data_IF_450939010003
#
_entry.id   IF_450939010003
#
_cell.length_a   1.000
_cell.length_b   1.000
_cell.length_c   1.000
_cell.angle_alpha   90.00
_cell.angle_beta   90.00
_cell.angle_gamma   90.00
#
_symmetry.space_group_name_H-M   'P 1'
#
loop_
_entity.id
_entity.type
_entity.pdbx_description
1 polymer ?
#
# COMPACT_ATOMS: atom_id res chain seq x y z
N UNK A 1 8.03 -24.34 29.69
CA UNK A 1 7.93 -25.13 28.23
C UNK A 1 6.00 -24.12 27.75
N UNK A 2 5.63 -23.20 27.61
CA UNK A 2 4.30 -23.03 27.79
C UNK A 2 4.04 -23.27 26.39
N UNK A 3 2.97 -24.63 26.31
CA UNK A 3 2.52 -24.91 24.88
C UNK A 3 0.96 -23.98 24.52
N UNK A 4 1.01 -23.01 23.73
CA UNK A 4 -0.63 -22.61 23.55
C UNK A 4 -0.66 -22.33 21.88
N UNK A 5 -0.90 -23.17 21.36
CA UNK A 5 -1.14 -22.91 19.84
C UNK A 5 -1.84 -21.93 19.37
N UNK A 6 -2.24 -20.98 19.91
CA UNK A 6 -3.42 -20.23 19.65
C UNK A 6 -2.76 -18.67 20.16
N UNK A 7 -1.54 -18.57 19.86
CA UNK A 7 -1.39 -16.36 19.22
C UNK A 7 -2.58 -16.55 18.87
N UNK A 8 -3.57 -15.80 19.28
CA UNK A 8 -4.04 -14.18 18.75
C UNK A 8 -2.98 -13.49 18.11
N UNK A 9 -2.38 -13.40 16.93
CA UNK A 9 -1.23 -12.71 16.88
C UNK A 9 -1.18 -11.19 16.89
N UNK A 10 -2.27 -10.59 17.73
CA UNK A 10 -2.51 -9.16 18.17
C UNK A 10 -2.97 -9.12 19.64
N UNK A 11 -2.28 -10.43 20.27
CA UNK A 11 -2.97 -10.72 21.72
C UNK A 11 -2.06 -10.76 23.02
N UNK A 12 -0.29 -10.49 22.45
CA UNK A 12 0.84 -10.30 23.08
C UNK A 12 1.37 -9.68 23.49
N UNK A 13 2.43 -9.24 24.56
CA UNK A 13 3.03 -7.97 24.46
C UNK A 13 3.97 -7.89 23.52
N UNK A 14 3.56 -6.54 23.01
CA UNK A 14 4.53 -5.99 21.58
C UNK A 14 3.64 -6.06 20.35
N UNK A 15 2.08 -7.03 20.82
CA UNK A 15 0.74 -7.09 19.32
C UNK A 15 0.67 -5.73 18.73
N UNK A 16 0.32 -4.27 19.69
CA UNK A 16 -0.32 -2.95 19.63
C UNK A 16 0.97 -2.54 18.75
N UNK A 17 2.07 -2.70 19.11
CA UNK A 17 3.45 -2.12 17.84
C UNK A 17 3.71 -2.58 16.87
N UNK A 18 3.39 -3.88 16.87
CA UNK A 18 3.67 -4.44 15.33
C UNK A 18 2.17 -3.89 14.65
N UNK A 19 0.59 -4.21 15.31
CA UNK A 19 -0.26 -3.33 14.55
C UNK A 19 0.61 -1.91 13.93
N UNK A 20 0.64 -0.97 15.14
CA UNK A 20 0.77 0.37 14.58
C UNK A 20 2.36 0.50 13.44
N UNK A 21 3.42 -0.44 13.24
CA UNK A 21 4.12 -0.25 12.45
C UNK A 21 2.94 -0.64 11.19
N UNK A 22 2.55 -1.54 10.87
CA UNK A 22 1.81 -2.15 9.78
C UNK A 22 1.27 -1.25 9.11
N UNK A 23 -0.33 -0.64 10.02
CA UNK A 23 -0.59 0.60 9.60
C UNK A 23 0.46 2.02 8.89
N UNK A 24 1.75 2.01 9.96
CA UNK A 24 2.02 3.11 9.65
C UNK A 24 3.02 2.96 7.93
N UNK A 25 3.44 1.82 7.85
CA UNK A 25 4.10 1.40 6.84
C UNK A 25 2.99 1.48 5.79
N UNK A 26 1.97 1.28 5.77
CA UNK A 26 0.56 1.28 4.68
C UNK A 26 -0.21 2.55 4.47
N UNK A 27 -0.08 3.28 5.55
CA UNK A 27 -0.20 4.91 5.03
C UNK A 27 1.17 5.67 4.60
N UNK A 28 2.48 5.19 4.75
CA UNK A 28 3.36 5.70 4.02
C UNK A 28 3.76 5.21 2.20
N UNK A 29 3.10 3.85 2.43
CA UNK A 29 2.91 3.24 0.81
C UNK A 29 1.88 3.62 -0.01
N UNK A 30 0.65 4.35 0.89
CA UNK A 30 -0.95 4.86 0.22
C UNK A 30 -0.24 6.64 -0.47
N UNK A 31 0.71 7.19 0.65
CA UNK A 31 1.04 8.48 0.67
C UNK A 31 1.59 8.69 -0.93
N UNK A 32 2.84 7.75 -1.03
CA UNK A 32 3.41 7.61 -2.43
C UNK A 32 3.12 7.29 -3.17
N UNK A 33 2.08 6.30 -3.43
CA UNK A 33 1.18 5.99 -3.94
C UNK A 33 -0.11 6.95 -5.13
N UNK A 34 0.00 7.77 -3.94
CA UNK A 34 -1.30 9.18 -4.59
C UNK A 34 -0.40 9.96 -4.89
N UNK A 35 0.83 10.35 -4.79
CA UNK A 35 1.85 11.43 -4.87
C UNK A 35 1.93 10.89 -6.33
N UNK A 36 2.42 9.60 -6.66
CA UNK A 36 2.81 8.67 -8.02
C UNK A 36 1.35 8.83 -8.92
N UNK A 37 -0.12 8.61 -8.55
CA UNK A 37 -0.99 8.93 -9.42
C UNK A 37 -0.99 10.63 -9.95
N UNK A 38 -0.83 11.12 -9.30
CA UNK A 38 -1.09 12.75 -9.37
C UNK A 38 0.40 13.18 -10.19
N UNK A 39 1.40 12.82 -10.12
CA UNK A 39 2.53 12.96 -10.88
C UNK A 39 2.37 12.30 -12.36
N UNK A 40 1.57 10.93 -12.49
CA UNK A 40 0.84 10.60 -13.96
C UNK A 40 -0.40 11.33 -14.24
N UNK A 41 -1.18 12.00 -13.39
CA UNK A 41 -2.11 12.64 -14.15
C UNK A 41 -1.26 13.75 -14.26
N UNK A 42 -0.70 14.45 -13.51
CA UNK A 42 0.18 15.46 -14.60
C UNK A 42 0.86 15.68 -15.68
N UNK A 43 1.73 14.31 -15.49
CA UNK A 43 2.03 14.30 -17.23
C UNK A 43 1.07 14.42 -18.17
N UNK A 44 -0.22 13.50 -17.77
CA UNK A 44 -1.20 13.50 -18.90
C UNK A 44 -2.12 14.54 -18.97
N UNK A 45 -2.03 15.37 -18.34
CA UNK A 45 -2.24 16.69 -18.67
C UNK A 45 -1.48 17.99 -19.47
N UNK A 46 -0.03 17.43 -19.83
CA UNK A 46 0.91 18.45 -19.86
C UNK A 46 0.99 17.31 -22.05
N UNK A 47 0.58 16.29 -22.10
CA UNK A 47 1.24 15.79 -23.02
C UNK A 47 0.08 15.73 -23.78
N UNK A 48 -1.02 15.53 -23.22
CA UNK A 48 -2.95 15.31 -23.45
C UNK A 48 -2.93 13.80 -24.44
N UNK A 49 -1.80 12.90 -23.98
CA UNK A 49 -2.00 11.49 -24.50
C UNK A 49 -2.37 10.68 -23.47
N UNK A 50 -3.73 10.40 -24.21
CA UNK A 50 -4.40 8.92 -23.23
C UNK A 50 -3.26 7.81 -23.21
N UNK A 51 -2.94 7.61 -22.25
CA UNK A 51 -2.52 6.12 -21.83
C UNK A 51 -3.06 5.42 -20.83
N UNK A 52 -3.00 3.98 -20.77
CA UNK A 52 -3.26 2.97 -19.98
C UNK A 52 -2.60 2.78 -18.14
N UNK A 53 -1.54 3.50 -17.75
CA UNK A 53 -0.91 4.37 -17.17
C UNK A 53 -1.74 4.61 -15.63
N UNK A 54 -2.83 6.13 -16.61
CA UNK A 54 -3.42 6.54 -15.27
C UNK A 54 -4.80 5.62 -14.96
N UNK A 55 -5.87 5.08 -15.48
CA UNK A 55 -6.62 4.60 -14.70
C UNK A 55 -6.29 3.36 -14.00
N UNK A 56 -4.92 2.75 -14.37
CA UNK A 56 -4.44 1.62 -13.85
C UNK A 56 -3.81 2.36 -12.26
N UNK A 57 -3.26 3.30 -12.62
CA UNK A 57 -2.68 3.75 -11.37
C UNK A 57 -4.03 4.22 -10.00
N UNK A 58 -5.28 5.50 -10.81
CA UNK A 58 -6.53 5.29 -10.18
C UNK A 58 -6.97 3.75 -9.59
N UNK A 59 -7.21 2.87 -10.48
CA UNK A 59 -7.55 2.01 -9.27
C UNK A 59 -6.62 0.81 -8.48
N UNK A 60 -5.42 1.08 -8.88
CA UNK A 60 -4.74 0.65 -7.42
C UNK A 60 -4.44 1.13 -6.60
N UNK A 61 -4.95 2.81 -6.48
CA UNK A 61 -4.94 3.56 -5.36
C UNK A 61 -6.51 3.19 -4.43
N UNK A 62 -7.15 2.86 -5.27
CA UNK A 62 -8.73 2.57 -5.14
C UNK A 62 -8.96 1.63 -4.08
N UNK A 63 -8.20 0.70 -4.57
CA UNK A 63 -7.79 -0.56 -4.50
C UNK A 63 -6.88 -0.57 -3.26
N UNK A 64 -6.20 0.52 -2.47
CA UNK A 64 -5.32 0.16 -1.96
C UNK A 64 -5.49 0.11 -0.83
N UNK A 65 -4.81 -1.11 0.05
CA UNK A 65 -4.88 -1.92 1.47
C UNK A 65 -4.84 -1.11 2.81
N UNK A 66 -4.22 0.39 2.72
CA UNK A 66 -4.27 1.65 3.23
C UNK A 66 -5.54 1.49 3.33
N UNK A 67 -6.81 1.45 2.85
CA UNK A 67 -8.07 1.78 3.59
C UNK A 67 -9.17 0.89 4.04
N UNK A 68 -8.39 -0.48 4.04
CA UNK A 68 -8.67 -1.69 4.85
C UNK A 68 -8.07 -2.04 6.09
N UNK A 69 -6.83 -1.48 6.20
CA UNK A 69 -6.02 -1.53 7.44
C UNK A 69 -6.70 -1.51 8.85
N UNK A 70 -7.91 -2.27 8.74
CA UNK A 70 -7.78 -2.52 10.18
C UNK A 70 -7.05 -3.85 10.85
N UNK A 71 -6.41 -3.69 11.30
CA UNK A 71 -5.00 -4.52 12.06
C UNK A 71 -5.34 -5.49 13.48
N UNK A 72 -6.63 -4.81 13.23
CA UNK A 72 -7.26 -5.06 14.55
C UNK A 72 -7.45 -6.48 15.30
N UNK A 73 -7.58 -7.71 13.76
CA UNK A 73 -8.23 -9.15 14.06
C UNK A 73 -7.22 -9.87 12.85
N UNK A 74 -7.21 -10.99 12.96
CA UNK A 74 -6.42 -12.09 12.34
C UNK A 74 -4.71 -11.85 12.36
N UNK A 75 -3.46 -11.38 11.61
CA UNK A 75 -2.57 -11.84 11.45
C UNK A 75 -2.03 -10.07 11.66
N UNK A 76 -2.43 -9.60 12.26
CA UNK A 76 -1.70 -8.15 12.92
C UNK A 76 -1.41 -7.26 11.19
N UNK A 77 -1.99 -7.72 9.92
CA UNK A 77 -1.85 -6.73 9.12
C UNK A 77 -0.56 -7.03 8.50
N UNK A 78 0.12 -7.91 8.79
CA UNK A 78 1.71 -8.39 8.02
C UNK A 78 0.97 -8.55 6.54
N UNK A 79 -0.21 -9.43 6.16
CA UNK A 79 -0.85 -9.53 5.12
C UNK A 79 -0.79 -7.90 4.55
N UNK A 80 -1.34 -7.39 4.79
CA UNK A 80 -1.52 -5.68 4.38
C UNK A 80 -0.42 -4.99 3.71
N UNK A 81 0.55 -5.31 4.65
CA UNK A 81 1.83 -4.50 4.77
C UNK A 81 2.68 -5.02 3.39
N UNK A 82 2.59 -6.37 3.33
CA UNK A 82 3.37 -7.12 1.97
C UNK A 82 2.57 -6.54 1.25
N UNK A 83 1.15 -6.50 0.84
CA UNK A 83 0.45 -6.36 -0.27
C UNK A 83 0.43 -4.53 -1.04
N UNK A 84 0.86 -3.75 0.28
CA UNK A 84 1.10 -2.14 0.22
C UNK A 84 2.66 -2.50 -0.28
N UNK A 85 3.50 -3.34 -0.13
CA UNK A 85 4.76 -3.28 -0.69
C UNK A 85 5.09 -3.78 -1.93
N UNK A 86 4.37 -4.53 -2.87
CA UNK A 86 3.77 -5.28 -3.81
C UNK A 86 3.04 -3.70 -4.73
N UNK A 87 2.21 -3.59 -4.25
CA UNK A 87 1.66 -2.34 -4.86
C UNK A 87 2.34 -0.81 -5.15
N UNK A 88 3.19 -0.96 -4.40
CA UNK A 88 4.38 0.51 -4.24
C UNK A 88 5.17 0.36 -5.22
N UNK A 89 5.77 -1.16 -5.10
CA UNK A 89 6.47 -1.20 -6.51
C UNK A 89 5.79 -1.40 -7.59
N UNK A 90 5.05 -1.70 -7.75
CA UNK A 90 3.96 -1.29 -9.18
C UNK A 90 3.48 0.34 -9.64
N UNK A 91 3.27 0.82 -8.64
CA UNK A 91 3.42 2.15 -8.76
C UNK A 91 4.81 2.75 -8.99
N UNK A 92 6.02 2.29 -8.41
CA UNK A 92 7.17 2.88 -9.11
C UNK A 92 8.09 2.41 -10.37
N UNK A 93 7.31 1.34 -10.85
CA UNK A 93 7.11 1.06 -12.22
C UNK A 93 6.24 1.63 -13.00
N UNK A 94 4.99 2.26 -12.73
CA UNK A 94 4.45 3.30 -13.67
C UNK A 94 4.76 4.51 -13.82
N UNK A 95 5.60 4.52 -12.50
CA UNK A 95 5.95 6.10 -12.47
C UNK A 95 7.58 6.53 -13.36
N UNK A 96 8.42 5.43 -13.20
CA UNK A 96 9.55 4.93 -14.30
C UNK A 96 9.11 5.08 -15.49
N UNK A 97 8.07 4.36 -16.04
CA UNK A 97 7.58 4.20 -17.51
C UNK A 97 6.93 5.25 -17.85
N UNK A 98 6.62 6.93 -17.20
CA UNK A 98 5.94 8.10 -17.41
C UNK A 98 6.68 8.60 -17.46
N UNK A 99 7.76 9.02 -16.37
CA UNK A 99 9.38 9.91 -16.96
C UNK A 99 9.97 9.12 -17.65
N UNK A 100 10.37 8.18 -17.83
CA UNK A 100 11.85 7.39 -18.63
C UNK A 100 11.44 7.86 -20.06
N UNK A 101 10.51 8.62 -20.60
CA UNK A 101 9.78 8.67 -21.74
C UNK A 101 10.41 10.39 -22.60
#
# INVERSE_FOLDING_TARGET
>A
MNNSPFILACSGPGAMFAIQQSITIGYFCAVFGGVATIAIAYNFLQTRRVRFTLPVAGLLMLVHPAWTVSAIHGDCGYFKREVSYVLTAIFAGLLIRVVGK
#
